data_IF_769208795414
#
_entry.id   IF_769208795414
#
_cell.length_a   1.000
_cell.length_b   1.000
_cell.length_c   1.000
_cell.angle_alpha   90.00
_cell.angle_beta   90.00
_cell.angle_gamma   90.00
#
_symmetry.space_group_name_H-M   'P 1'
#
loop_
_entity.id
_entity.type
_entity.pdbx_description
1 polymer ?
#
# COMPACT_ATOMS: atom_id res chain seq x y z
N UNK A 1 4.61 10.72 -1.26
CA UNK A 1 3.62 11.17 0.13
C UNK A 1 3.52 9.63 0.30
N UNK A 2 4.18 9.04 1.75
CA UNK A 2 3.67 7.82 2.50
C UNK A 2 2.39 7.96 2.56
N UNK A 3 1.61 7.30 3.02
CA UNK A 3 0.29 6.71 3.30
C UNK A 3 0.19 5.93 4.12
N UNK A 4 -0.21 5.84 5.01
CA UNK A 4 -0.51 4.23 5.95
C UNK A 4 -2.15 4.07 6.47
N UNK A 5 -2.55 3.05 5.86
CA UNK A 5 -4.10 2.66 6.24
C UNK A 5 -3.56 1.00 7.44
N UNK A 6 -2.59 1.05 7.79
CA UNK A 6 -2.85 -0.59 8.30
C UNK A 6 -3.18 0.57 9.69
N UNK A 7 -3.77 -0.30 10.77
CA UNK A 7 -4.10 0.60 12.14
C UNK A 7 -3.29 0.22 12.99
N UNK A 8 -2.04 -0.75 12.75
CA UNK A 8 -1.05 -0.95 13.40
C UNK A 8 -0.14 0.14 13.37
N UNK A 9 -0.19 0.94 12.30
CA UNK A 9 0.71 1.71 12.36
C UNK A 9 1.84 1.76 12.62
N UNK A 10 2.59 0.68 12.03
CA UNK A 10 3.96 0.74 11.80
C UNK A 10 4.92 1.19 10.60
N UNK A 11 4.19 1.42 9.97
CA UNK A 11 5.07 2.79 8.87
C UNK A 11 4.46 4.64 9.47
N UNK A 12 4.13 4.27 10.53
CA UNK A 12 3.47 5.90 11.42
C UNK A 12 4.85 5.81 11.79
N UNK A 13 5.07 5.16 12.90
CA UNK A 13 6.04 4.67 13.75
C UNK A 13 7.42 5.09 13.34
N UNK A 14 7.91 4.38 12.60
CA UNK A 14 9.12 4.45 11.86
C UNK A 14 9.20 5.99 11.12
N UNK A 15 8.17 6.53 10.67
CA UNK A 15 8.30 8.07 9.98
C UNK A 15 8.57 9.09 11.09
N UNK A 16 7.66 8.51 12.13
CA UNK A 16 8.07 9.59 13.54
C UNK A 16 9.11 9.31 14.00
N UNK A 17 10.32 8.43 14.21
CA UNK A 17 11.62 8.17 14.79
C UNK A 17 12.40 8.88 13.60
N UNK A 18 12.17 9.07 12.60
CA UNK A 18 13.06 9.86 11.79
C UNK A 18 12.45 11.34 11.77
N UNK A 19 14.21 12.21 11.17
CA UNK A 19 14.39 13.81 12.17
C UNK A 19 13.93 14.32 10.72
N UNK A 20 14.04 13.49 9.55
CA UNK A 20 13.68 14.37 8.44
C UNK A 20 11.85 14.82 7.81
N UNK A 21 11.83 15.50 7.65
CA UNK A 21 10.24 15.87 7.52
C UNK A 21 9.95 15.00 5.65
N UNK A 22 10.46 14.84 5.30
CA UNK A 22 10.43 14.28 3.55
C UNK A 22 11.29 12.89 3.87
N UNK A 23 9.65 11.83 2.82
CA UNK A 23 8.70 11.75 2.49
C UNK A 23 7.66 12.53 3.02
N UNK A 24 6.36 13.38 2.60
CA UNK A 24 5.56 13.58 3.27
C UNK A 24 4.91 12.41 3.80
N UNK A 25 3.89 12.79 4.85
CA UNK A 25 3.52 11.22 5.63
C UNK A 25 2.09 11.62 5.68
N UNK A 26 1.36 10.80 5.66
CA UNK A 26 -0.65 11.32 6.37
C UNK A 26 -1.18 10.02 6.51
N UNK A 27 -1.56 9.46 7.67
CA UNK A 27 -2.61 8.31 8.26
C UNK A 27 -4.21 8.74 7.48
N UNK A 28 -4.65 7.42 6.66
CA UNK A 28 -6.11 7.42 6.59
C UNK A 28 -6.37 6.24 7.04
N UNK A 29 -8.22 6.22 6.46
CA UNK A 29 -8.61 5.02 6.38
C UNK A 29 -8.86 4.61 4.93
N UNK A 30 -9.45 3.52 4.56
CA UNK A 30 -9.79 2.54 3.50
C UNK A 30 -10.98 3.84 2.87
N UNK A 31 -12.01 3.90 3.69
CA UNK A 31 -12.84 5.18 3.47
C UNK A 31 -12.76 6.66 2.84
N UNK A 32 -11.94 6.77 3.38
CA UNK A 32 -10.89 7.97 3.20
C UNK A 32 -10.12 8.48 2.03
N UNK A 33 -9.54 7.59 1.58
CA UNK A 33 -8.21 7.01 0.61
C UNK A 33 -8.42 7.51 -0.68
N UNK A 34 -9.75 7.31 -1.19
CA UNK A 34 -10.12 7.94 -2.71
C UNK A 34 -10.10 9.20 -2.55
N UNK A 35 -10.81 9.97 -1.76
CA UNK A 35 -11.12 11.69 -1.56
C UNK A 35 -9.43 12.29 -1.48
N UNK A 36 -8.81 11.70 -0.49
CA UNK A 36 -7.47 11.76 0.10
C UNK A 36 -6.18 11.83 -1.18
N UNK A 37 -6.13 10.81 -2.28
CA UNK A 37 -5.40 11.01 -3.18
C UNK A 37 -5.74 11.58 -3.84
N UNK A 38 -7.15 11.91 -4.23
CA UNK A 38 -7.60 13.34 -5.20
C UNK A 38 -7.37 14.52 -4.65
N UNK A 39 -7.26 14.92 -3.33
CA UNK A 39 -6.64 15.72 -2.49
C UNK A 39 -5.37 16.33 -2.74
N UNK A 40 -4.57 15.09 -1.98
CA UNK A 40 -3.13 15.68 -2.30
C UNK A 40 -2.81 15.57 -4.51
N UNK A 41 -3.43 14.81 -4.86
CA UNK A 41 -2.91 15.17 -6.59
C UNK A 41 -3.06 16.54 -6.74
N UNK A 42 -4.68 17.37 -6.64
CA UNK A 42 -4.67 18.59 -6.85
C UNK A 42 -3.21 19.37 -5.70
N UNK A 43 -2.67 19.20 -4.87
CA UNK A 43 -1.75 19.51 -3.98
C UNK A 43 -0.25 19.46 -4.89
N UNK A 44 -0.13 18.83 -6.15
CA UNK A 44 1.26 18.64 -6.98
C UNK A 44 1.95 17.28 -6.62
N UNK A 45 1.20 16.40 -5.23
CA UNK A 45 2.19 15.11 -5.23
C UNK A 45 1.99 14.37 -6.56
N UNK A 46 2.99 13.66 -6.83
CA UNK A 46 3.34 13.32 -8.45
C UNK A 46 3.27 11.51 -7.91
N UNK A 47 3.67 11.28 -6.46
CA UNK A 47 3.42 9.85 -5.83
C UNK A 47 3.38 9.44 -4.93
N UNK A 48 2.07 8.49 -4.37
CA UNK A 48 2.13 8.03 -3.22
C UNK A 48 2.49 6.70 -3.39
N UNK A 49 3.02 6.36 -1.74
CA UNK A 49 3.30 5.33 -1.82
C UNK A 49 1.59 4.96 -0.57
N UNK A 50 1.06 3.34 -0.25
CA UNK A 50 0.41 3.36 0.50
C UNK A 50 1.03 1.83 0.88
N UNK A 51 0.70 1.94 2.50
CA UNK A 51 1.10 0.53 3.39
C UNK A 51 -0.57 0.19 3.81
N UNK A 52 -0.19 -1.01 3.56
CA UNK A 52 -2.17 -1.51 3.64
C UNK A 52 -1.04 -3.06 4.81
N UNK A 53 -2.47 -3.23 5.58
CA UNK A 53 -2.50 -4.44 6.81
C UNK A 53 -2.04 -5.45 5.68
N UNK A 54 -1.35 -6.77 6.82
CA UNK A 54 -0.80 -7.84 6.09
C UNK A 54 -2.62 -8.57 5.76
N UNK A 55 -3.47 -8.52 6.12
CA UNK A 55 -4.24 -9.45 5.65
C UNK A 55 -5.09 -9.47 4.27
N UNK A 56 -5.20 -9.98 3.70
CA UNK A 56 -6.29 -10.09 2.55
C UNK A 56 -8.04 -10.22 3.03
N UNK A 57 -8.53 -8.64 2.99
CA UNK A 57 -9.07 -8.00 2.97
C UNK A 57 -9.99 -7.49 1.94
N UNK A 58 -11.62 -7.38 2.30
CA UNK A 58 -12.17 -6.11 0.97
C UNK A 58 -11.59 -4.85 1.62
N UNK A 59 -10.71 -4.75 2.59
CA UNK A 59 -9.54 -3.08 2.38
C UNK A 59 -8.66 -3.42 1.29
N UNK A 60 -8.17 -4.36 1.46
CA UNK A 60 -6.78 -5.07 0.20
C UNK A 60 -7.97 -4.60 -1.49
N UNK A 61 -8.65 -5.06 -1.81
CA UNK A 61 -9.67 -4.82 -2.66
C UNK A 61 -9.97 -3.04 -3.25
N UNK A 62 -10.19 -2.75 -2.21
CA UNK A 62 -10.54 -0.71 -2.32
C UNK A 62 -9.54 -0.49 -2.28
N UNK A 63 -8.14 -0.74 -2.35
CA UNK A 63 -6.90 -0.04 -2.39
C UNK A 63 -6.22 -0.82 -3.60
N UNK A 64 -6.75 -1.47 -4.12
CA UNK A 64 -5.74 -2.81 -5.53
C UNK A 64 -7.01 -1.24 -6.60
N UNK A 65 -8.00 -1.00 -6.38
CA UNK A 65 -8.73 -0.58 -6.78
C UNK A 65 -8.34 1.05 -7.54
N UNK A 66 -7.73 1.86 -6.63
CA UNK A 66 -7.07 2.85 -6.80
C UNK A 66 -5.69 3.39 -6.84
N UNK A 67 -5.27 1.74 -6.80
CA UNK A 67 -3.63 2.34 -7.00
C UNK A 67 -3.63 1.83 -9.22
N UNK A 68 -2.36 2.43 -9.16
CA UNK A 68 -1.65 2.47 -10.43
C UNK A 68 -1.32 0.94 -10.47
N UNK A 69 -0.11 1.01 -9.71
CA UNK A 69 1.20 -0.31 -9.55
C UNK A 69 1.01 -0.73 -8.14
N UNK A 70 1.09 -2.39 -8.08
CA UNK A 70 1.01 -3.35 -6.91
C UNK A 70 2.29 -3.66 -6.96
N UNK A 71 3.01 -3.71 -5.70
CA UNK A 71 4.22 -4.08 -5.63
C UNK A 71 4.11 -5.22 -4.12
N UNK A 72 4.39 -6.00 -4.52
CA UNK A 72 4.49 -7.50 -3.33
C UNK A 72 5.77 -7.83 -3.07
N UNK A 73 5.54 -7.60 -1.70
CA UNK A 73 7.47 -7.66 -1.53
C UNK A 73 6.85 -8.92 -0.98
N UNK A 74 8.20 -10.47 -1.14
CA UNK A 74 7.80 -11.65 -0.28
C UNK A 74 9.28 -12.47 -0.10
N UNK A 75 8.92 -12.84 0.56
CA UNK A 75 10.25 -13.66 0.90
C UNK A 75 10.21 -15.24 0.42
N UNK A 76 11.00 -15.73 -0.01
CA UNK A 76 11.56 -17.02 -0.92
C UNK A 76 11.12 -18.20 0.12
N UNK A 77 9.91 -18.20 0.74
CA UNK A 77 9.11 -19.19 1.88
C UNK A 77 8.20 -19.82 0.79
N UNK A 78 7.70 -21.54 1.21
CA UNK A 78 6.34 -21.98 0.97
C UNK A 78 5.08 -21.26 1.30
N UNK A 79 5.47 -20.44 2.76
CA UNK A 79 4.63 -19.60 3.17
C UNK A 79 3.97 -18.00 2.57
N UNK A 80 5.01 -17.97 2.69
CA UNK A 80 5.06 -16.77 1.44
C UNK A 80 4.55 -17.14 -0.03
N UNK A 81 5.08 -17.28 -0.53
CA UNK A 81 4.54 -17.67 -1.91
C UNK A 81 3.27 -18.47 -2.05
N UNK A 82 2.32 -18.60 -1.04
CA UNK A 82 1.26 -19.18 -0.75
C UNK A 82 0.35 -17.51 -0.86
N UNK A 83 0.95 -17.06 -0.17
CA UNK A 83 -0.13 -15.73 0.20
C UNK A 83 -0.23 -14.56 -0.97
N UNK A 84 1.03 -15.00 -1.57
CA UNK A 84 0.84 -14.19 -2.81
C UNK A 84 0.15 -14.30 -3.97
N UNK A 85 -0.23 -15.42 -4.02
CA UNK A 85 -1.63 -16.58 -5.37
C UNK A 85 -2.46 -15.62 -4.98
N UNK A 86 -2.90 -15.30 -3.67
CA UNK A 86 -4.33 -14.76 -3.99
C UNK A 86 -4.31 -13.61 -4.09
N UNK A 87 -3.50 -12.42 -3.80
CA UNK A 87 -3.13 -10.86 -3.90
C UNK A 87 -3.15 -11.17 -5.77
N UNK A 88 -2.11 -11.91 -6.41
CA UNK A 88 -2.25 -12.04 -7.40
C UNK A 88 -3.57 -12.23 -7.92
N UNK A 89 -4.21 -13.04 -7.73
CA UNK A 89 -5.94 -13.11 -8.59
C UNK A 89 -6.71 -11.58 -8.20
N UNK A 90 -6.06 -11.22 -7.28
CA UNK A 90 -7.04 -9.97 -7.08
C UNK A 90 -6.64 -8.88 -7.86
N UNK A 91 -5.38 -8.86 -8.08
CA UNK A 91 -4.61 -7.73 -9.32
C UNK A 91 -5.32 -7.91 -10.56
N UNK A 92 -5.09 -9.51 -11.16
CA UNK A 92 -5.32 -10.16 -12.22
C UNK A 92 -6.82 -9.53 -12.90
N UNK A 93 -7.92 -9.92 -11.55
CA UNK A 93 -9.25 -9.28 -11.96
C UNK A 93 -9.62 -8.00 -11.80
N UNK A 94 -8.76 -7.04 -11.13
CA UNK A 94 -8.74 -5.55 -11.05
C UNK A 94 -8.36 -5.41 -12.36
N UNK A 95 -7.25 -5.99 -13.14
CA UNK A 95 -6.69 -5.35 -14.27
C UNK A 95 -5.70 -4.79 -14.29
N UNK A 96 -4.58 -4.79 -12.71
CA UNK A 96 -3.81 -4.08 -12.28
C UNK A 96 -2.18 -4.81 -12.56
N UNK A 97 -0.93 -3.64 -12.88
CA UNK A 97 0.14 -4.28 -13.04
C UNK A 97 0.56 -4.59 -11.37
N UNK A 98 1.17 -5.37 -11.65
CA UNK A 98 1.55 -6.26 -10.45
C UNK A 98 3.79 -6.04 -10.82
N UNK A 99 4.21 -6.00 -9.32
CA UNK A 99 5.81 -6.52 -9.48
C UNK A 99 6.16 -7.44 -8.02
N UNK A 100 7.07 -8.10 -8.31
CA UNK A 100 7.82 -9.01 -6.94
C UNK A 100 8.43 -8.31 -6.92
N UNK A 101 8.98 -8.49 -5.53
CA UNK A 101 10.23 -8.05 -4.50
C UNK A 101 10.59 -9.18 -4.02
N UNK A 102 11.25 -9.63 -3.98
CA UNK A 102 12.16 -10.89 -3.15
C UNK A 102 13.08 -10.41 -2.17
N UNK A 103 12.59 -10.44 -1.28
CA UNK A 103 13.42 -10.10 0.08
C UNK A 103 13.64 -10.95 1.10
N UNK A 104 14.79 -11.79 0.94
CA UNK A 104 15.12 -12.86 1.65
C UNK A 104 16.21 -13.07 2.56
#
# INVERSE_FOLDING_TARGET
MLIDIDPQGSLADWWNERADEFPAFAQTTVARLAADLAMLRQQGFRLAVIDTPPAITMAIQSVIAVAELIVVPTRPSPHDLRAVGATVDLCDRAGKPLIFVVNG
#
